data_IF_914694424939
#
_entry.id   IF_914694424939
#
_cell.length_a   1.000
_cell.length_b   1.000
_cell.length_c   1.000
_cell.angle_alpha   90.00
_cell.angle_beta   90.00
_cell.angle_gamma   90.00
#
_symmetry.space_group_name_H-M   'P 1'
#
loop_
_entity.id
_entity.type
_entity.pdbx_description
1 polymer ?
#
# COMPACT_ATOMS: atom_id res chain seq x y z
N UNK A 1 -36.20 -43.04 3.29
CA UNK A 1 -35.80 -41.31 3.85
C UNK A 1 -35.64 -41.62 4.85
N UNK A 2 -34.54 -40.28 5.04
CA UNK A 2 -33.91 -40.04 6.07
C UNK A 2 -35.08 -39.39 6.90
N UNK A 3 -34.77 -39.96 8.32
CA UNK A 3 -35.73 -39.30 9.49
C UNK A 3 -35.19 -37.83 9.81
N UNK A 4 -35.92 -37.12 9.67
CA UNK A 4 -35.44 -35.41 10.07
C UNK A 4 -34.63 -35.42 11.32
N UNK A 5 -33.30 -34.88 11.26
CA UNK A 5 -32.51 -34.58 12.84
C UNK A 5 -33.53 -34.14 13.82
N UNK A 6 -33.44 -34.38 14.50
CA UNK A 6 -34.47 -33.65 15.85
C UNK A 6 -33.66 -32.15 16.43
N UNK A 7 -34.05 -31.21 16.56
CA UNK A 7 -33.18 -29.76 16.79
C UNK A 7 -33.76 -29.95 18.18
N UNK A 8 -32.90 -29.55 19.16
CA UNK A 8 -33.18 -28.97 20.47
C UNK A 8 -33.56 -27.79 20.61
N UNK A 9 -34.61 -27.70 21.45
CA UNK A 9 -35.69 -26.20 21.61
C UNK A 9 -34.97 -25.79 23.11
N UNK A 10 -34.77 -24.42 22.10
CA UNK A 10 -33.72 -23.35 23.06
C UNK A 10 -34.53 -21.78 23.44
N UNK A 11 -34.74 -21.60 24.17
CA UNK A 11 -35.18 -20.17 24.94
C UNK A 11 -34.53 -19.21 25.22
N UNK A 12 -34.03 -18.27 24.76
CA UNK A 12 -32.94 -17.32 25.51
C UNK A 12 -33.62 -15.61 25.19
N UNK A 13 -33.25 -15.11 26.13
CA UNK A 13 -33.28 -13.58 26.39
C UNK A 13 -32.77 -12.79 25.35
N UNK A 14 -33.34 -12.53 24.61
CA UNK A 14 -32.08 -11.48 23.86
C UNK A 14 -32.46 -9.60 24.05
N UNK A 15 -31.46 -9.04 24.46
CA UNK A 15 -31.75 -7.59 24.43
C UNK A 15 -32.64 -7.10 23.27
N UNK A 16 -33.58 -5.96 23.42
CA UNK A 16 -34.04 -5.56 22.32
C UNK A 16 -33.85 -4.90 20.90
N UNK A 17 -32.49 -4.35 20.93
CA UNK A 17 -31.52 -3.81 19.93
C UNK A 17 -31.06 -4.95 18.92
N UNK A 18 -30.46 -6.09 19.89
CA UNK A 18 -30.01 -7.62 19.40
C UNK A 18 -31.02 -7.67 18.34
N UNK A 19 -32.57 -8.72 19.27
CA UNK A 19 -33.28 -8.89 18.09
C UNK A 19 -33.83 -7.95 16.86
N UNK A 20 -33.68 -6.70 17.01
CA UNK A 20 -34.25 -5.95 15.98
C UNK A 20 -33.07 -6.21 15.21
N UNK A 21 -31.47 -6.09 15.31
CA UNK A 21 -30.71 -6.51 14.08
C UNK A 21 -30.96 -7.83 13.82
N UNK A 22 -31.13 -8.91 14.40
CA UNK A 22 -31.44 -10.16 13.74
C UNK A 22 -31.90 -10.51 12.67
N UNK A 23 -33.46 -9.69 13.40
CA UNK A 23 -34.52 -10.10 12.45
C UNK A 23 -34.66 -9.06 11.21
N UNK A 24 -33.63 -8.27 11.37
CA UNK A 24 -33.22 -6.87 9.34
C UNK A 24 -32.67 -7.97 9.57
N UNK A 25 -31.39 -8.30 10.06
CA UNK A 25 -30.19 -9.57 9.39
C UNK A 25 -30.94 -10.66 8.39
N UNK A 26 -32.43 -11.17 9.10
CA UNK A 26 -32.85 -12.55 8.43
C UNK A 26 -33.99 -12.03 7.70
N UNK A 27 -34.59 -11.02 7.41
CA UNK A 27 -35.09 -10.42 6.05
C UNK A 27 -34.76 -10.07 5.20
N UNK A 28 -33.37 -9.39 5.47
CA UNK A 28 -32.45 -9.24 4.37
C UNK A 28 -31.86 -10.18 3.28
N UNK A 29 -31.74 -11.46 4.22
CA UNK A 29 -31.12 -12.47 3.57
C UNK A 29 -32.64 -13.73 3.40
N UNK A 30 -33.47 -13.35 3.40
CA UNK A 30 -35.01 -14.41 3.12
C UNK A 30 -35.01 -15.20 4.10
N UNK A 31 -34.51 -15.42 4.90
CA UNK A 31 -34.45 -16.36 5.73
C UNK A 31 -34.92 -16.75 7.42
N UNK A 32 -35.08 -17.52 7.72
CA UNK A 32 -36.12 -17.76 9.20
C UNK A 32 -35.30 -17.29 10.32
N UNK A 33 -35.40 -16.55 11.28
CA UNK A 33 -34.47 -16.28 12.17
C UNK A 33 -34.24 -17.58 13.26
N UNK A 34 -34.66 -18.69 13.29
CA UNK A 34 -34.17 -19.86 13.58
C UNK A 34 -32.97 -20.39 13.09
N UNK A 35 -32.75 -20.28 11.73
CA UNK A 35 -31.63 -20.84 10.86
C UNK A 35 -30.38 -19.51 11.24
N UNK A 36 -30.87 -18.17 10.73
CA UNK A 36 -29.75 -17.15 11.34
C UNK A 36 -29.60 -17.79 12.65
N UNK A 37 -30.38 -17.70 13.60
CA UNK A 37 -29.72 -17.91 15.20
C UNK A 37 -28.89 -18.87 14.87
N UNK A 38 -29.09 -20.01 14.41
CA UNK A 38 -28.53 -21.29 14.70
C UNK A 38 -26.97 -21.17 13.98
N UNK A 39 -26.92 -20.82 13.06
CA UNK A 39 -25.62 -20.61 12.04
C UNK A 39 -24.87 -19.64 13.13
N UNK A 40 -25.42 -18.49 13.42
CA UNK A 40 -24.47 -17.90 13.85
C UNK A 40 -23.79 -18.70 15.34
N UNK A 41 -24.77 -19.34 16.37
CA UNK A 41 -24.66 -19.56 16.87
C UNK A 41 -23.37 -20.56 16.59
N UNK A 42 -23.37 -21.86 15.88
CA UNK A 42 -22.50 -22.90 15.25
C UNK A 42 -21.22 -22.16 14.60
N UNK A 43 -21.63 -20.72 14.02
CA UNK A 43 -19.83 -20.54 13.66
C UNK A 43 -19.70 -19.46 15.00
N UNK A 44 -20.00 -19.42 15.85
CA UNK A 44 -19.09 -18.88 17.29
C UNK A 44 -18.83 -19.88 18.25
N UNK A 45 -19.10 -20.87 18.07
CA UNK A 45 -19.03 -22.32 18.63
C UNK A 45 -17.66 -22.86 17.83
N UNK A 46 -17.37 -22.27 16.26
CA UNK A 46 -16.81 -23.42 15.59
C UNK A 46 -14.96 -22.83 16.10
N UNK A 47 -14.13 -23.70 16.34
CA UNK A 47 -12.74 -23.50 16.31
C UNK A 47 -11.71 -23.25 14.72
N UNK A 48 -12.69 -23.54 14.03
CA UNK A 48 -11.92 -23.03 12.36
C UNK A 48 -12.21 -21.73 12.18
N UNK A 49 -13.51 -21.24 12.69
CA UNK A 49 -13.90 -19.88 12.24
C UNK A 49 -12.98 -18.92 12.16
N UNK A 50 -12.15 -19.18 14.01
CA UNK A 50 -11.35 -17.69 13.89
C UNK A 50 -10.00 -18.33 13.80
N UNK A 51 -9.65 -19.76 13.42
CA UNK A 51 -8.51 -19.94 13.41
C UNK A 51 -7.77 -19.42 11.61
N UNK A 52 -8.97 -19.87 10.67
CA UNK A 52 -9.25 -19.71 9.07
C UNK A 52 -9.35 -17.76 8.94
N UNK A 53 -9.64 -17.28 9.79
CA UNK A 53 -9.59 -15.70 9.91
C UNK A 53 -8.33 -14.95 10.34
N UNK A 54 -7.71 -15.58 11.37
CA UNK A 54 -6.81 -15.53 12.06
C UNK A 54 -5.57 -16.00 10.52
N UNK A 55 -5.80 -17.02 10.18
CA UNK A 55 -4.75 -17.77 8.94
C UNK A 55 -4.71 -16.68 7.47
N UNK A 56 -6.15 -16.49 7.30
CA UNK A 56 -6.03 -15.26 6.15
C UNK A 56 -5.84 -13.78 6.76
N UNK A 57 -5.83 -13.58 8.01
CA UNK A 57 -4.92 -12.14 8.08
C UNK A 57 -3.75 -12.23 7.87
N UNK A 58 -2.99 -12.86 8.65
CA UNK A 58 -0.84 -13.14 8.44
C UNK A 58 -1.03 -13.71 7.50
N UNK A 59 -1.84 -14.57 6.43
CA UNK A 59 -1.23 -14.19 4.45
C UNK A 59 -1.68 -13.20 4.11
N UNK A 60 -2.32 -12.34 4.65
CA UNK A 60 -2.21 -10.97 4.11
C UNK A 60 -1.32 -9.88 4.56
N UNK A 61 -0.57 -10.39 5.47
CA UNK A 61 0.20 -8.88 6.55
C UNK A 61 2.05 -10.20 5.56
N UNK A 62 2.01 -11.21 5.05
CA UNK A 62 2.86 -12.05 4.64
C UNK A 62 3.13 -11.27 2.79
N UNK A 63 1.81 -11.19 2.74
CA UNK A 63 1.67 -10.69 0.92
C UNK A 63 2.18 -9.37 1.04
N UNK A 64 2.17 -8.04 2.05
CA UNK A 64 1.99 -6.91 2.18
C UNK A 64 3.70 -7.23 2.57
N UNK A 65 4.18 -7.70 2.87
CA UNK A 65 5.54 -7.64 3.37
C UNK A 65 6.47 -8.27 1.86
N UNK A 66 6.08 -8.53 1.63
CA UNK A 66 6.53 -9.56 0.09
C UNK A 66 6.65 -8.22 -0.71
N UNK A 67 5.58 -7.19 -0.56
CA UNK A 67 5.36 -6.45 -1.28
C UNK A 67 6.13 -5.37 -0.94
N UNK A 68 6.37 -4.90 0.73
CA UNK A 68 7.48 -4.11 0.46
C UNK A 68 8.57 -4.19 0.59
N UNK A 69 9.03 -5.11 1.21
CA UNK A 69 10.56 -5.74 0.37
C UNK A 69 10.41 -5.53 -1.29
N UNK A 70 9.99 -5.78 -2.05
CA UNK A 70 10.22 -5.83 -3.47
C UNK A 70 10.23 -3.97 -3.67
N UNK A 71 9.45 -3.08 -3.10
CA UNK A 71 9.36 -2.09 -3.31
C UNK A 71 10.48 -0.96 -2.73
N UNK A 72 11.30 -1.76 -1.71
CA UNK A 72 12.72 -1.71 -0.58
C UNK A 72 13.71 -1.88 -1.68
N UNK A 73 13.68 -3.04 -2.32
CA UNK A 73 14.73 -2.96 -3.37
C UNK A 73 14.32 -2.27 -4.83
N UNK A 74 13.11 -2.68 -5.32
CA UNK A 74 13.03 -1.42 -6.25
C UNK A 74 13.27 -0.03 -6.69
N UNK A 75 13.09 0.77 -4.69
CA UNK A 75 13.71 1.77 -4.69
C UNK A 75 15.07 2.45 -4.53
N UNK A 76 15.56 1.16 -3.90
CA UNK A 76 16.99 0.78 -3.96
C UNK A 76 18.24 0.98 -5.59
N UNK A 77 17.38 0.35 -6.51
CA UNK A 77 17.76 0.19 -7.64
C UNK A 77 17.59 1.88 -8.42
N UNK A 78 16.24 2.61 -8.23
CA UNK A 78 16.03 3.82 -8.52
C UNK A 78 17.20 5.09 -8.03
N UNK A 79 17.41 4.44 -6.73
CA UNK A 79 18.41 5.41 -5.96
C UNK A 79 19.82 5.27 -6.37
N UNK A 80 20.78 3.91 -6.74
CA UNK A 80 21.47 3.82 -7.28
C UNK A 80 21.62 4.25 -8.48
N UNK A 81 20.72 4.04 -9.53
CA UNK A 81 20.46 4.29 -11.01
C UNK A 81 20.82 5.84 -11.22
N UNK A 82 19.66 6.58 -10.16
CA UNK A 82 19.81 7.96 -10.22
C UNK A 82 21.95 8.97 -9.66
N UNK A 83 22.00 7.62 -8.69
CA UNK A 83 23.19 8.48 -8.41
C UNK A 83 24.34 8.28 -9.35
N UNK A 84 23.96 7.48 -10.26
CA UNK A 84 25.12 6.87 -11.12
C UNK A 84 24.98 7.72 -12.27
N UNK A 85 23.29 7.92 -12.56
CA UNK A 85 23.06 8.90 -14.24
C UNK A 85 23.69 10.11 -12.95
N UNK A 86 23.48 10.93 -12.48
CA UNK A 86 23.91 12.35 -11.65
C UNK A 86 25.73 11.98 -11.95
N UNK A 87 26.49 10.89 -11.66
CA UNK A 87 27.77 11.05 -11.51
C UNK A 87 28.55 11.21 -13.03
N UNK A 88 27.42 10.68 -14.03
CA UNK A 88 27.74 10.29 -15.54
C UNK A 88 27.83 11.95 -16.01
N UNK A 89 26.46 12.64 -15.62
CA UNK A 89 25.93 14.24 -16.19
C UNK A 89 26.99 15.16 -15.37
N UNK A 90 27.50 14.99 -14.78
CA UNK A 90 28.14 15.79 -14.03
C UNK A 90 29.84 15.67 -14.15
N UNK A 91 30.21 14.20 -15.05
CA UNK A 91 31.43 13.98 -15.32
C UNK A 91 31.61 14.22 -17.15
N UNK A 92 30.27 14.16 -17.72
CA UNK A 92 30.73 14.47 -19.01
C UNK A 92 31.43 15.65 -19.66
N UNK A 93 32.57 15.48 -20.09
CA UNK A 93 33.30 16.70 -20.95
C UNK A 93 33.04 16.83 -22.36
N UNK A 94 32.45 17.49 -22.76
CA UNK A 94 32.36 17.59 -24.21
C UNK A 94 33.51 17.66 -24.86
N UNK A 95 33.85 17.21 -25.87
CA UNK A 95 35.24 17.22 -26.59
C UNK A 95 35.82 18.63 -26.34
N UNK A 96 36.75 19.21 -25.26
CA UNK A 96 37.10 20.40 -25.68
C UNK A 96 38.65 20.34 -25.76
N UNK A 97 39.23 21.47 -26.28
CA UNK A 97 40.76 21.62 -26.67
C UNK A 97 41.80 21.00 -25.55
N UNK A 98 43.16 19.95 -25.52
CA UNK A 98 43.69 19.36 -24.28
C UNK A 98 43.55 20.48 -22.77
N UNK A 99 44.07 21.41 -23.32
CA UNK A 99 43.97 22.31 -22.12
C UNK A 99 42.66 22.41 -21.07
N UNK A 100 41.45 22.53 -21.84
CA UNK A 100 40.59 22.84 -20.96
C UNK A 100 40.10 21.43 -21.02
N UNK A 101 39.84 20.22 -21.73
CA UNK A 101 39.81 18.82 -21.17
C UNK A 101 40.29 18.76 -19.90
N UNK A 102 41.66 18.71 -19.54
CA UNK A 102 42.15 18.65 -18.50
C UNK A 102 41.83 19.38 -17.05
N UNK A 103 41.65 20.53 -17.27
CA UNK A 103 40.41 21.66 -15.99
C UNK A 103 39.41 20.68 -15.96
N UNK A 104 38.60 20.66 -16.78
CA UNK A 104 37.18 19.78 -16.30
C UNK A 104 36.83 18.61 -15.99
N UNK A 105 37.52 17.67 -16.30
CA UNK A 105 37.82 16.14 -15.42
C UNK A 105 38.29 16.59 -13.92
N UNK A 106 39.28 17.80 -13.81
CA UNK A 106 39.77 18.02 -12.56
C UNK A 106 38.65 18.49 -11.36
N UNK A 107 38.04 19.31 -12.32
CA UNK A 107 36.34 19.98 -12.10
C UNK A 107 35.19 18.86 -11.05
N UNK A 108 35.48 17.86 -11.90
CA UNK A 108 34.33 17.08 -11.76
C UNK A 108 34.15 16.22 -10.69
N UNK A 109 35.03 16.03 -10.36
CA UNK A 109 35.14 15.59 -8.38
C UNK A 109 34.28 16.37 -7.57
N UNK A 110 34.54 18.03 -7.58
CA UNK A 110 34.43 18.69 -6.74
C UNK A 110 33.04 19.58 -7.06
N UNK A 111 32.33 18.94 -8.63
CA UNK A 111 31.22 19.30 -8.81
C UNK A 111 29.90 18.07 -8.21
N UNK A 112 30.30 16.95 -8.23
CA UNK A 112 29.87 15.65 -7.40
C UNK A 112 29.90 16.14 -5.87
N UNK A 113 30.57 16.58 -5.08
CA UNK A 113 30.81 16.43 -3.70
C UNK A 113 29.93 17.88 -3.43
N UNK A 114 29.92 18.89 -4.07
CA UNK A 114 29.32 19.95 -3.90
C UNK A 114 27.93 19.97 -4.09
N UNK A 115 27.33 18.86 -4.87
CA UNK A 115 26.16 18.58 -5.35
C UNK A 115 25.45 17.54 -4.23
N UNK A 116 26.51 16.64 -3.47
CA UNK A 116 26.30 15.81 -2.30
C UNK A 116 25.93 17.10 -1.03
N UNK A 117 26.67 17.50 -1.12
CA UNK A 117 26.35 18.85 0.33
C UNK A 117 25.10 19.54 0.34
N UNK A 118 24.62 19.72 -1.11
CA UNK A 118 23.43 20.40 -1.10
C UNK A 118 22.27 20.00 -0.90
N UNK A 119 22.23 18.21 -1.62
CA UNK A 119 21.30 17.00 -1.55
C UNK A 119 21.10 16.99 -0.18
N UNK A 120 22.17 17.14 0.34
CA UNK A 120 21.83 16.46 2.09
C UNK A 120 21.44 17.89 2.85
N UNK A 121 21.91 19.49 2.42
CA UNK A 121 21.19 20.70 3.38
C UNK A 121 19.93 20.42 3.08
N UNK A 122 19.01 20.34 1.53
CA UNK A 122 17.89 20.29 1.08
C UNK A 122 17.25 19.11 1.81
N UNK A 123 17.62 17.79 2.37
CA UNK A 123 16.58 16.81 2.86
C UNK A 123 16.65 17.32 4.76
N UNK A 124 17.45 18.03 4.92
CA UNK A 124 17.15 18.44 6.70
C UNK A 124 16.88 19.91 6.88
N UNK A 125 16.80 20.84 5.69
CA UNK A 125 16.01 22.05 5.92
C UNK A 125 15.18 22.75 4.99
N UNK A 126 15.43 21.59 3.71
CA UNK A 126 14.44 22.58 2.68
C UNK A 126 13.11 22.06 2.39
N UNK A 127 12.19 22.64 1.50
CA UNK A 127 11.11 22.27 1.01
C UNK A 127 11.62 21.03 0.52
N UNK A 128 10.15 20.29 0.65
CA UNK A 128 10.11 18.86 -0.08
C UNK A 128 10.17 19.19 -1.53
N UNK A 129 11.01 18.00 -2.44
CA UNK A 129 10.51 18.59 -4.04
C UNK A 129 8.74 18.61 -4.34
N UNK A 130 8.16 17.69 -3.85
CA UNK A 130 6.65 18.16 -4.20
C UNK A 130 5.99 18.84 -3.98
N UNK A 131 6.41 19.82 -3.27
CA UNK A 131 6.19 21.78 -2.93
C UNK A 131 6.33 22.60 -3.99
N UNK A 132 7.29 21.99 -4.96
CA UNK A 132 8.18 22.61 -6.33
C UNK A 132 7.27 22.47 -7.33
N UNK A 133 7.15 21.61 -7.81
CA UNK A 133 6.18 20.49 -8.51
C UNK A 133 4.64 21.17 -8.46
N UNK A 134 4.40 22.19 -9.92
CA UNK A 134 2.29 22.68 -9.36
C UNK A 134 2.11 21.32 -9.99
N UNK A 135 0.91 20.95 -9.50
CA UNK A 135 0.01 19.73 -9.44
C UNK A 135 -1.03 20.31 -11.04
N UNK A 136 -0.64 20.90 -11.72
CA UNK A 136 -1.37 21.26 -12.77
C UNK A 136 -1.07 20.45 -14.07
N UNK A 137 -1.78 19.20 -13.85
CA UNK A 137 -1.98 18.78 -15.58
C UNK A 137 -4.02 19.10 -15.58
N UNK A 138 -3.95 20.26 -16.05
CA UNK A 138 -4.79 20.65 -16.51
C UNK A 138 -5.59 19.14 -17.92
N UNK A 139 -6.57 18.90 -17.58
CA UNK A 139 -7.70 17.96 -18.41
C UNK A 139 -7.77 18.82 -19.49
N UNK A 140 -6.81 18.96 -20.76
CA UNK A 140 -7.73 19.49 -22.18
C UNK A 140 -8.95 18.85 -22.32
N UNK A 141 -10.10 19.89 -21.47
CA UNK A 141 -11.32 19.77 -21.93
C UNK A 141 -11.58 19.87 -23.77
N UNK A 142 -11.94 18.60 -24.25
CA UNK A 142 -12.05 18.15 -26.03
C UNK A 142 -12.86 19.55 -26.38
N UNK A 143 -12.36 20.51 -27.19
CA UNK A 143 -12.69 21.35 -27.95
C UNK A 143 -13.93 21.02 -28.48
N UNK A 144 -15.31 21.12 -28.19
CA UNK A 144 -16.37 21.08 -29.44
C UNK A 144 -16.49 21.65 -30.03
N UNK A 145 -16.17 21.87 -31.61
CA UNK A 145 -16.85 22.19 -32.97
C UNK A 145 -17.50 21.52 -33.85
#
# INVERSE_FOLDING_TARGET
MAAPKKKAQMSVYLDQDVMKALSAYATRREQSLSLIAEAAIASFLSPDADERREAAIAKRLDQIDRRIARLERDVGISVETIALFIRFWLTITPPLPEPAAKAARAQAGARYDNFVAALGRRLNQGPKLRQEIPDDIQESKPIDG
#
